data_IF_461933813028
#
_entry.id   IF_461933813028
#
_cell.length_a   1.000
_cell.length_b   1.000
_cell.length_c   1.000
_cell.angle_alpha   90.00
_cell.angle_beta   90.00
_cell.angle_gamma   90.00
#
_symmetry.space_group_name_H-M   'P 1'
#
loop_
_entity.id
_entity.type
_entity.pdbx_description
1 polymer ?
#
# COMPACT_ATOMS: atom_id res chain seq x y z
N UNK A 1 -1.11 -13.14 9.65
CA UNK A 1 -0.54 -11.72 9.62
C UNK A 1 -1.03 -10.48 9.64
N UNK A 2 -1.36 -10.13 10.70
CA UNK A 2 -1.84 -8.63 10.99
C UNK A 2 -1.42 -7.20 9.75
N UNK A 3 -2.24 -6.28 8.98
CA UNK A 3 -2.17 -5.60 8.85
C UNK A 3 -2.41 -4.59 9.47
N UNK A 4 -2.51 -2.86 9.62
CA UNK A 4 -2.92 -2.09 10.06
C UNK A 4 -2.42 -0.63 8.74
N UNK A 5 -3.43 0.06 8.11
CA UNK A 5 -3.45 0.48 7.24
C UNK A 5 -3.07 1.95 8.25
N UNK A 6 -2.02 2.68 7.58
CA UNK A 6 -2.01 3.57 8.79
C UNK A 6 -2.50 4.81 8.10
N UNK A 7 -2.42 4.56 6.96
CA UNK A 7 -2.77 6.14 5.99
C UNK A 7 -3.18 5.51 4.63
N UNK A 8 -4.57 5.42 3.60
CA UNK A 8 -4.66 5.42 2.94
C UNK A 8 -5.45 5.96 1.32
N UNK A 9 -4.25 7.42 1.60
CA UNK A 9 -4.09 8.27 0.82
C UNK A 9 -3.34 8.52 -0.55
N UNK A 10 -3.75 8.99 -1.27
CA UNK A 10 -3.06 9.55 -2.52
C UNK A 10 -2.23 11.15 -1.98
N UNK A 11 -1.29 11.61 -3.31
CA UNK A 11 -0.62 12.84 -2.53
C UNK A 11 -1.34 14.09 -2.56
N UNK A 12 -2.21 13.95 -3.10
CA UNK A 12 -3.40 15.18 -3.29
C UNK A 12 -3.78 15.43 -1.83
N UNK A 13 -3.89 14.61 -0.95
CA UNK A 13 -4.38 15.21 0.43
C UNK A 13 -3.38 15.80 1.43
N UNK A 14 -3.76 16.85 2.07
CA UNK A 14 -2.85 17.38 3.19
C UNK A 14 -2.45 16.55 4.27
N UNK A 15 -0.78 16.10 4.03
CA UNK A 15 -0.27 15.72 5.10
C UNK A 15 -0.83 16.34 7.15
N UNK A 16 -0.69 17.64 6.56
CA UNK A 16 -0.19 18.51 7.96
C UNK A 16 -1.98 19.16 8.85
N UNK A 17 -2.96 19.02 7.72
CA UNK A 17 -4.28 19.62 8.11
C UNK A 17 -6.06 19.05 7.28
N UNK A 18 -6.37 17.85 8.45
CA UNK A 18 -7.39 17.30 8.08
C UNK A 18 -8.31 18.52 7.53
N UNK A 19 -8.73 18.24 6.35
CA UNK A 19 -9.72 19.33 5.59
C UNK A 19 -11.10 18.78 6.37
N UNK A 20 -12.25 19.78 6.60
CA UNK A 20 -13.56 19.45 6.89
C UNK A 20 -14.17 18.68 6.08
N UNK A 21 -14.37 17.67 6.78
CA UNK A 21 -15.37 16.31 6.02
C UNK A 21 -14.06 15.13 5.87
N UNK A 22 -14.54 14.41 5.00
CA UNK A 22 -13.26 13.25 4.92
C UNK A 22 -12.04 13.46 4.53
N UNK A 23 -11.37 12.67 5.45
CA UNK A 23 -9.37 12.91 5.57
C UNK A 23 -9.11 11.75 5.30
N UNK A 24 -7.90 11.81 4.88
CA UNK A 24 -6.68 10.28 4.51
C UNK A 24 -5.61 10.93 4.85
N UNK A 25 -4.99 10.13 5.63
CA UNK A 25 -3.68 10.14 5.69
C UNK A 25 -2.93 9.71 4.41
N UNK A 26 -1.64 9.95 4.22
CA UNK A 26 -0.45 9.48 2.72
C UNK A 26 -0.80 8.09 3.38
N UNK A 27 -0.23 7.29 1.94
CA UNK A 27 -0.46 5.90 2.27
C UNK A 27 0.83 5.19 3.03
N UNK A 28 0.81 4.63 3.70
CA UNK A 28 1.64 3.89 4.64
C UNK A 28 0.94 2.54 5.25
N UNK A 29 1.52 1.36 5.64
CA UNK A 29 1.25 0.22 6.35
C UNK A 29 2.36 -0.58 7.10
N UNK A 30 1.44 -1.30 8.61
CA UNK A 30 2.45 -1.36 9.32
C UNK A 30 1.93 -3.33 9.45
N UNK A 31 3.23 -4.07 9.50
CA UNK A 31 2.98 -5.12 9.62
C UNK A 31 2.62 -5.92 10.28
N UNK A 32 2.53 -6.87 11.18
CA UNK A 32 2.54 -7.53 12.53
C UNK A 32 3.18 -6.59 13.54
N UNK A 33 3.12 -5.32 14.14
CA UNK A 33 3.42 -4.33 14.57
C UNK A 33 4.89 -3.73 14.69
N UNK A 34 5.55 -4.57 13.34
CA UNK A 34 7.35 -4.67 13.42
C UNK A 34 7.93 -4.49 11.95
N UNK A 35 7.26 -4.46 10.82
CA UNK A 35 7.24 -3.95 9.31
C UNK A 35 6.43 -3.20 9.02
N UNK A 36 7.27 -1.34 8.80
CA UNK A 36 6.81 -0.68 8.41
C UNK A 36 6.99 -0.64 6.22
N UNK A 37 5.96 -0.48 5.75
CA UNK A 37 5.98 -0.14 4.76
C UNK A 37 5.85 1.61 4.64
N UNK A 38 6.81 2.30 3.13
CA UNK A 38 6.70 3.36 3.40
C UNK A 38 6.36 4.39 4.40
N UNK A 39 7.73 5.18 5.29
CA UNK A 39 7.51 5.81 6.43
C UNK A 39 7.52 7.66 5.88
N UNK A 40 6.53 7.35 5.18
CA UNK A 40 5.75 9.09 4.63
C UNK A 40 5.54 9.61 5.54
N UNK A 41 4.71 11.30 5.68
CA UNK A 41 5.05 12.54 6.57
C UNK A 41 3.85 12.15 7.47
N UNK A 42 2.77 11.60 7.57
CA UNK A 42 1.55 11.33 8.29
C UNK A 42 1.92 9.60 9.28
N UNK A 43 2.91 9.45 9.19
CA UNK A 43 3.18 7.86 9.61
C UNK A 43 3.47 8.62 11.07
N UNK A 44 3.85 9.37 12.16
CA UNK A 44 4.10 9.45 13.37
C UNK A 44 2.75 10.18 14.11
N UNK A 45 2.01 11.05 13.29
CA UNK A 45 0.67 11.37 13.77
C UNK A 45 0.15 9.74 13.52
N UNK A 46 0.18 9.08 13.01
CA UNK A 46 -0.63 7.98 12.57
C UNK A 46 -0.10 6.79 13.82
N UNK A 47 0.97 6.49 14.40
CA UNK A 47 1.17 6.22 14.60
C UNK A 47 0.45 6.38 16.59
N UNK A 48 0.42 8.00 16.63
CA UNK A 48 0.64 8.75 17.74
C UNK A 48 -1.48 8.51 18.46
N UNK A 49 -1.80 8.88 17.11
CA UNK A 49 -3.45 8.60 16.88
C UNK A 49 -4.12 7.34 17.42
N UNK A 50 -3.06 6.02 16.31
CA UNK A 50 -3.29 4.56 16.99
C UNK A 50 -2.88 3.84 17.93
N UNK A 51 -2.37 4.64 18.79
CA UNK A 51 -1.48 3.92 20.03
C UNK A 51 -0.68 3.30 19.60
N UNK A 52 0.09 2.83 18.73
CA UNK A 52 1.21 2.19 18.08
C UNK A 52 2.42 2.90 18.98
N UNK A 53 2.62 2.04 19.85
CA UNK A 53 4.24 1.56 19.94
C UNK A 53 5.43 1.59 19.06
N UNK A 54 6.19 2.92 18.99
CA UNK A 54 6.82 3.10 17.72
C UNK A 54 8.41 2.14 17.81
N UNK A 55 8.61 1.63 19.34
CA UNK A 55 9.43 1.00 19.53
C UNK A 55 9.35 -0.91 19.19
N UNK A 56 8.17 -1.06 18.72
CA UNK A 56 8.11 -2.46 18.15
C UNK A 56 8.56 -2.46 16.74
N UNK A 57 8.44 -1.25 15.99
CA UNK A 57 9.11 -1.07 14.20
C UNK A 57 10.10 -1.38 14.55
N UNK A 58 10.50 -2.45 14.22
CA UNK A 58 12.41 -2.83 13.70
C UNK A 58 12.68 -2.58 12.34
N UNK A 59 11.87 -3.16 11.26
CA UNK A 59 12.13 -3.19 10.01
C UNK A 59 11.45 -1.86 9.23
N UNK A 60 11.90 -1.32 8.28
CA UNK A 60 11.43 -0.30 7.10
C UNK A 60 11.88 -0.93 6.17
N UNK A 61 10.60 -0.68 5.03
CA UNK A 61 10.85 -0.85 3.47
C UNK A 61 10.24 0.23 2.51
N UNK A 62 10.42 0.68 1.75
CA UNK A 62 10.36 1.25 0.79
C UNK A 62 9.81 1.32 -0.29
N UNK A 63 8.44 1.42 -1.18
CA UNK A 63 8.25 0.94 -2.53
C UNK A 63 9.33 1.97 -3.29
N UNK A 64 9.17 3.46 -2.89
CA UNK A 64 9.63 4.82 -4.14
C UNK A 64 9.53 5.53 -2.94
N UNK A 65 10.53 7.03 -3.86
CA UNK A 65 10.70 7.79 -2.95
C UNK A 65 10.48 9.34 -3.11
N UNK A 66 8.74 8.81 -3.27
CA UNK A 66 7.99 10.28 -3.41
C UNK A 66 7.34 10.54 -2.37
N UNK A 67 7.61 12.04 -1.95
CA UNK A 67 7.22 12.53 -1.10
C UNK A 67 5.94 12.32 -0.07
N UNK A 68 5.04 11.53 -0.58
CA UNK A 68 3.83 11.20 -0.10
C UNK A 68 4.03 9.77 0.81
N UNK A 69 5.26 8.92 0.22
CA UNK A 69 5.67 7.62 0.58
C UNK A 69 7.09 7.75 1.32
N UNK A 70 7.46 8.75 1.36
CA UNK A 70 9.35 8.81 1.98
C UNK A 70 9.06 10.37 2.74
N UNK A 71 9.67 10.01 3.71
CA UNK A 71 9.96 11.04 4.85
C UNK A 71 11.15 11.02 5.73
N UNK A 72 12.42 11.94 5.42
CA UNK A 72 13.43 11.55 6.17
C UNK A 72 13.13 11.77 7.32
N UNK A 73 12.29 12.88 7.71
CA UNK A 73 12.32 13.30 9.42
C UNK A 73 11.72 11.69 9.58
N UNK A 74 10.86 11.74 9.41
CA UNK A 74 10.00 9.89 9.72
C UNK A 74 11.01 8.79 10.12
N UNK A 75 11.54 8.98 8.81
CA UNK A 75 12.33 7.10 9.00
C UNK A 75 13.52 8.15 10.00
N UNK A 76 14.28 8.76 9.79
CA UNK A 76 15.37 9.38 10.82
C UNK A 76 14.20 9.26 12.60
N UNK A 77 13.78 9.44 12.39
CA UNK A 77 12.91 9.56 14.25
C UNK A 77 12.56 8.01 14.75
N UNK A 78 12.11 7.22 13.85
CA UNK A 78 11.90 5.68 13.99
C UNK A 78 13.01 4.96 14.18
N UNK A 79 14.18 5.11 13.12
CA UNK A 79 15.32 4.51 13.37
C UNK A 79 16.41 5.13 14.46
N UNK A 80 15.91 6.33 15.22
CA UNK A 80 16.17 6.59 16.72
C UNK A 80 15.91 6.04 17.72
N UNK A 81 14.62 5.04 17.32
CA UNK A 81 13.87 4.37 18.29
C UNK A 81 14.28 2.51 18.40
N UNK A 82 15.43 2.63 16.87
CA UNK A 82 15.91 1.24 16.65
C UNK A 82 15.70 0.54 15.54
N UNK A 83 14.43 1.41 15.01
CA UNK A 83 14.15 0.43 13.73
C UNK A 83 15.09 0.76 12.46
N UNK A 84 15.45 -0.32 11.69
CA UNK A 84 16.25 -0.54 10.41
C UNK A 84 15.58 -0.55 9.11
N UNK A 85 16.35 0.63 8.74
CA UNK A 85 15.58 1.03 6.92
C UNK A 85 16.52 -0.90 5.96
N UNK A 86 15.70 -1.43 5.54
CA UNK A 86 15.77 -2.19 4.25
C UNK A 86 15.99 -1.99 3.35
N UNK A 87 16.81 -1.69 1.99
CA UNK A 87 16.58 -1.33 0.68
C UNK A 87 16.33 -2.22 -0.48
N UNK A 88 15.61 -2.19 -0.95
CA UNK A 88 15.32 -3.35 -2.57
C UNK A 88 15.76 -2.81 -3.56
N UNK A 89 15.76 -3.41 -4.51
CA UNK A 89 15.91 -3.32 -5.80
C UNK A 89 15.41 -4.01 -6.78
N UNK A 90 14.20 -3.85 -7.44
CA UNK A 90 13.41 -4.75 -8.34
C UNK A 90 14.33 -6.12 -8.62
N UNK A 91 13.37 -7.52 -8.54
CA UNK A 91 14.29 -8.48 -8.35
C UNK A 91 14.81 -9.15 -7.26
N UNK A 92 14.85 -8.34 -6.56
CA UNK A 92 16.10 -8.92 -4.98
C UNK A 92 14.49 -9.21 -4.05
N UNK A 93 15.40 -10.69 -3.46
CA UNK A 93 14.44 -11.25 -2.03
C UNK A 93 15.46 -11.11 -1.29
N UNK A 94 14.94 -10.93 -0.05
CA UNK A 94 15.27 -10.60 1.23
C UNK A 94 14.96 -11.08 2.40
N UNK A 95 15.93 -12.19 3.42
CA UNK A 95 15.24 -12.03 4.68
C UNK A 95 15.07 -10.74 5.34
N UNK A 96 13.80 -10.50 5.91
CA UNK A 96 13.58 -9.28 6.89
C UNK A 96 13.00 -9.86 8.19
N UNK A 97 13.59 -9.83 9.06
CA UNK A 97 13.39 -10.40 10.35
C UNK A 97 12.67 -11.94 10.11
N UNK A 98 11.35 -11.78 10.32
CA UNK A 98 10.34 -13.28 9.90
C UNK A 98 9.94 -13.52 8.60
N UNK A 99 10.36 -12.38 7.77
CA UNK A 99 9.58 -12.20 6.72
C UNK A 99 10.47 -12.71 5.33
N UNK A 100 10.03 -13.74 4.72
CA UNK A 100 10.75 -13.41 2.95
C UNK A 100 10.04 -12.43 2.24
N UNK A 101 10.92 -11.21 1.84
CA UNK A 101 10.64 -10.27 1.12
C UNK A 101 10.53 -10.20 -0.31
N UNK A 102 10.25 -10.28 -1.24
CA UNK A 102 10.44 -10.07 -2.92
C UNK A 102 10.51 -8.66 -3.06
N UNK A 103 10.99 -7.85 -3.68
CA UNK A 103 10.47 -6.59 -4.58
C UNK A 103 10.67 -6.85 -6.30
N UNK A 104 9.35 -6.62 -7.07
CA UNK A 104 9.39 -6.72 -7.95
C UNK A 104 8.84 -4.92 -8.38
N UNK A 105 9.36 -5.02 -9.72
CA UNK A 105 9.28 -3.71 -10.86
C UNK A 105 8.02 -3.40 -10.77
N UNK A 106 7.58 -2.14 -10.19
CA UNK A 106 6.13 -1.62 -10.57
C UNK A 106 5.81 -0.63 -11.80
N UNK A 107 4.67 -0.40 -12.58
CA UNK A 107 4.69 0.37 -13.33
C UNK A 107 4.39 1.82 -13.18
N UNK A 108 5.02 2.36 -12.51
CA UNK A 108 5.09 3.98 -11.80
C UNK A 108 6.29 4.73 -12.45
N UNK A 109 6.53 5.32 -13.77
CA UNK A 109 7.25 5.69 -14.29
C UNK A 109 8.20 7.03 -13.81
N UNK A 110 7.23 7.93 -13.18
CA UNK A 110 7.45 9.17 -12.65
C UNK A 110 8.69 9.08 -11.62
N UNK A 111 8.72 8.14 -10.52
CA UNK A 111 9.97 7.47 -9.67
C UNK A 111 10.15 6.42 -10.48
N UNK A 112 12.04 6.47 -10.18
CA UNK A 112 12.48 5.09 -10.53
C UNK A 112 13.95 4.62 -10.12
N UNK A 113 14.08 4.02 -9.11
CA UNK A 113 13.36 2.30 -8.85
C UNK A 113 12.08 3.13 -8.45
N UNK A 114 10.56 2.18 -8.89
CA UNK A 114 9.54 1.83 -8.01
C UNK A 114 9.46 0.45 -7.73
N UNK A 115 8.60 -0.39 -6.72
CA UNK A 115 8.73 -1.44 -6.80
C UNK A 115 7.35 -2.11 -5.62
N UNK A 116 7.00 -2.70 -6.38
CA UNK A 116 5.94 -3.67 -5.60
C UNK A 116 6.91 -4.96 -4.64
N UNK A 117 6.09 -5.04 -3.35
CA UNK A 117 6.45 -6.44 -2.74
C UNK A 117 5.40 -7.37 -2.15
N UNK A 118 6.10 -8.64 -2.48
CA UNK A 118 5.88 -9.98 -1.83
C UNK A 118 6.05 -10.07 -0.72
N UNK A 119 5.16 -10.00 0.33
CA UNK A 119 5.93 -10.32 1.57
C UNK A 119 5.30 -11.42 2.53
N UNK A 120 5.89 -12.61 3.04
CA UNK A 120 5.98 -13.81 3.54
C UNK A 120 6.06 -14.08 4.54
N UNK A 121 5.16 -14.02 5.65
CA UNK A 121 5.45 -14.82 7.21
C UNK A 121 5.76 -16.42 7.35
N UNK A 122 6.16 -17.21 6.30
CA UNK A 122 5.85 -18.53 6.60
C UNK A 122 4.42 -19.48 6.33
N UNK A 123 3.38 -18.46 7.10
CA UNK A 123 2.15 -18.94 6.82
C UNK A 123 0.93 -18.29 5.94
N UNK A 124 1.54 -16.86 6.20
CA UNK A 124 0.65 -16.17 4.68
C UNK A 124 1.61 -15.14 4.02
N UNK A 125 1.06 -14.68 2.80
CA UNK A 125 1.66 -14.01 1.62
C UNK A 125 0.78 -13.18 1.59
N UNK A 126 1.12 -11.56 1.50
CA UNK A 126 0.44 -10.59 1.12
C UNK A 126 1.48 -9.95 -0.28
N UNK A 127 0.25 -9.38 -1.46
CA UNK A 127 1.24 -8.67 -2.68
C UNK A 127 0.63 -7.30 -2.24
N UNK A 128 1.82 -5.99 -2.32
CA UNK A 128 1.49 -5.09 -1.51
C UNK A 128 2.06 -4.01 -2.75
N UNK A 129 0.84 -3.90 -3.64
CA UNK A 129 1.16 -3.11 -4.87
C UNK A 129 0.41 -1.50 -5.11
N UNK A 130 1.31 -0.45 -4.84
CA UNK A 130 0.73 0.70 -4.40
C UNK A 130 1.55 1.42 -5.28
N UNK A 131 0.89 2.84 -6.22
CA UNK A 131 1.41 3.10 -7.03
C UNK A 131 2.22 2.58 -8.21
N UNK A 132 1.25 2.05 -8.88
CA UNK A 132 1.18 1.20 -10.02
C UNK A 132 0.31 1.16 -11.05
N UNK A 133 0.30 1.82 -12.41
CA UNK A 133 -0.52 1.19 -13.32
C UNK A 133 -0.53 -0.25 -14.11
N UNK A 134 -1.83 -0.85 -13.80
CA UNK A 134 -1.35 -2.27 -14.21
C UNK A 134 -0.44 -2.96 -13.76
N UNK A 135 -0.85 -3.96 -13.13
CA UNK A 135 0.53 -5.36 -12.95
C UNK A 135 1.17 -5.64 -14.37
N UNK A 136 2.80 -5.57 -14.35
CA UNK A 136 3.65 -6.17 -15.25
C UNK A 136 3.62 -7.69 -14.74
N UNK A 137 4.43 -8.20 -16.09
CA UNK A 137 3.73 -9.49 -16.35
C UNK A 137 4.72 -10.23 -15.09
N UNK A 138 5.92 -9.85 -14.71
CA UNK A 138 6.86 -10.60 -13.66
C UNK A 138 6.02 -10.37 -12.54
N UNK A 139 5.30 -10.13 -11.78
CA UNK A 139 4.21 -9.43 -10.66
C UNK A 139 2.93 -10.58 -11.01
N UNK A 140 2.74 -10.30 -12.23
CA UNK A 140 1.15 -11.35 -12.64
C UNK A 140 2.04 -13.27 -12.65
N UNK A 141 3.23 -13.54 -13.22
CA UNK A 141 3.51 -14.52 -13.02
C UNK A 141 4.14 -14.82 -11.16
N UNK A 142 4.50 -14.00 -10.74
CA UNK A 142 4.63 -14.25 -9.41
C UNK A 142 3.33 -14.65 -8.46
N UNK A 143 2.42 -13.99 -8.44
CA UNK A 143 1.25 -14.17 -8.15
C UNK A 143 0.65 -15.37 -8.11
N UNK A 144 0.70 -15.87 -9.35
CA UNK A 144 0.10 -17.16 -10.30
C UNK A 144 0.67 -18.48 -9.34
N UNK A 145 2.34 -18.00 -9.47
CA UNK A 145 3.17 -19.37 -8.61
C UNK A 145 3.11 -19.54 -7.58
N UNK A 146 3.22 -18.62 -6.68
CA UNK A 146 3.30 -18.60 -5.28
C UNK A 146 1.97 -18.57 -4.23
N UNK A 147 0.61 -18.21 -4.78
CA UNK A 147 -0.53 -17.93 -4.49
C UNK A 147 -0.56 -16.64 -3.54
N UNK A 148 -1.70 -16.11 -3.63
CA UNK A 148 -1.85 -14.48 -2.13
C UNK A 148 -2.54 -14.65 -1.32
N UNK A 149 -2.70 -15.03 -0.58
CA UNK A 149 -3.81 -14.56 0.39
C UNK A 149 -4.29 -13.29 0.59
N UNK A 150 -3.84 -12.26 0.38
CA UNK A 150 -4.33 -10.91 0.18
C UNK A 150 -3.58 -9.67 -0.35
N UNK A 151 -4.02 -9.12 -1.89
CA UNK A 151 -3.74 -8.22 -2.77
C UNK A 151 -3.90 -6.95 -1.93
N UNK A 152 -2.98 -5.80 -1.55
CA UNK A 152 -3.00 -4.78 -1.47
C UNK A 152 -3.29 -3.71 -2.85
N UNK A 153 -4.00 -2.91 -3.68
CA UNK A 153 -3.67 -2.58 -5.07
C UNK A 153 -3.84 -0.80 -4.78
N UNK A 154 -3.24 -0.37 -5.74
CA UNK A 154 -3.90 1.04 -6.24
C UNK A 154 -4.94 1.27 -6.88
N UNK A 155 -5.32 2.44 -6.26
CA UNK A 155 -6.57 2.68 -6.72
C UNK A 155 -6.66 4.14 -6.83
N UNK A 156 -5.79 4.94 -7.03
CA UNK A 156 -5.54 6.10 -6.68
C UNK A 156 -7.24 6.86 -7.80
N UNK A 157 -6.99 6.48 -8.90
CA UNK A 157 -8.22 6.97 -9.60
C UNK A 157 -9.57 6.48 -9.53
N UNK A 158 -10.39 7.35 -9.09
CA UNK A 158 -11.88 6.79 -9.10
C UNK A 158 -12.84 6.24 -10.90
N UNK A 159 -13.78 6.04 -10.68
CA UNK A 159 -14.44 6.21 -12.05
C UNK A 159 -14.68 7.12 -12.78
N UNK A 160 -13.78 8.04 -13.03
CA UNK A 160 -13.56 9.32 -13.77
C UNK A 160 -12.78 9.05 -15.03
N UNK A 161 -13.18 8.94 -16.15
CA UNK A 161 -12.93 8.75 -17.49
C UNK A 161 -11.78 9.96 -17.90
N UNK A 162 -11.12 10.08 -18.23
CA UNK A 162 -10.09 10.50 -19.10
C UNK A 162 -8.79 11.91 -18.11
N UNK A 163 -8.50 11.00 -16.91
CA UNK A 163 -7.36 11.24 -16.14
C UNK A 163 -6.27 11.22 -16.84
N UNK A 164 -5.29 11.76 -17.19
CA UNK A 164 -3.74 11.22 -17.91
C UNK A 164 -3.08 10.36 -16.26
N UNK A 165 -3.39 10.57 -14.94
CA UNK A 165 -2.74 9.61 -14.26
C UNK A 165 -3.12 8.17 -14.35
N UNK A 166 -3.47 7.58 -15.39
CA UNK A 166 -3.54 6.56 -16.03
C UNK A 166 -2.67 5.48 -16.37
N UNK A 167 -1.88 6.02 -17.09
CA UNK A 167 -0.35 5.83 -17.65
C UNK A 167 0.40 5.70 -15.87
N UNK A 168 0.04 5.55 -14.89
CA UNK A 168 0.63 5.10 -13.60
C UNK A 168 0.09 4.76 -12.27
N UNK A 169 -1.19 5.06 -12.40
CA UNK A 169 -1.94 4.34 -11.45
C UNK A 169 -3.34 3.84 -12.03
N UNK A 170 -3.88 2.73 -10.77
CA UNK A 170 -5.12 2.31 -11.44
C UNK A 170 -6.38 3.21 -11.27
N UNK A 171 -7.27 2.92 -12.23
CA UNK A 171 -8.90 3.12 -11.85
C UNK A 171 -9.44 2.24 -11.72
N UNK A 172 -10.64 2.10 -10.43
CA UNK A 172 -12.09 1.43 -10.38
C UNK A 172 -11.85 0.24 -11.35
N UNK A 173 -12.05 0.26 -12.93
CA UNK A 173 -12.39 -0.31 -13.61
C UNK A 173 -10.97 -1.69 -14.01
N UNK A 174 -9.59 -0.88 -13.90
CA UNK A 174 -8.83 -1.89 -13.62
C UNK A 174 -8.51 -2.80 -12.33
N UNK A 175 -8.57 -2.77 -11.57
CA UNK A 175 -8.80 -3.01 -10.36
C UNK A 175 -9.65 -4.57 -10.11
N UNK A 176 -10.86 -3.82 -10.94
CA UNK A 176 -12.11 -5.22 -11.11
C UNK A 176 -11.62 -5.94 -11.76
N UNK A 177 -11.16 -5.65 -13.62
CA UNK A 177 -10.49 -6.37 -14.34
C UNK A 177 -9.32 -7.46 -13.73
N UNK A 178 -8.00 -6.73 -12.97
CA UNK A 178 -7.42 -7.88 -12.58
C UNK A 178 -7.29 -7.87 -11.33
N UNK A 179 -8.74 -8.37 -10.53
CA UNK A 179 -9.42 -9.03 -9.31
C UNK A 179 -10.07 -10.20 -10.16
N UNK A 180 -10.94 -10.03 -11.11
CA UNK A 180 -11.23 -11.16 -11.73
C UNK A 180 -11.04 -11.79 -12.34
N UNK A 181 -9.29 -11.67 -13.07
CA UNK A 181 -8.50 -12.20 -13.83
C UNK A 181 -7.80 -13.18 -12.66
N UNK A 182 -7.13 -12.26 -11.34
CA UNK A 182 -6.09 -13.30 -10.27
C UNK A 182 -6.93 -14.16 -9.51
N UNK A 183 -8.12 -14.25 -9.59
CA UNK A 183 -9.06 -14.55 -8.20
C UNK A 183 -8.74 -16.03 -7.92
N UNK A 184 -8.16 -16.67 -8.90
CA UNK A 184 -7.95 -18.10 -8.55
C UNK A 184 -6.68 -18.16 -7.98
N UNK A 185 -6.54 -16.96 -7.82
CA UNK A 185 -4.84 -16.97 -7.47
C UNK A 185 -4.50 -16.01 -5.83
N UNK A 186 -5.27 -15.57 -5.77
CA UNK A 186 -5.87 -13.91 -4.98
C UNK A 186 -6.73 -14.37 -3.81
N UNK A 187 -6.86 -14.64 -2.54
CA UNK A 187 -8.17 -15.29 -1.95
C UNK A 187 -8.61 -13.34 -1.75
N UNK A 188 -8.13 -12.45 -1.60
CA UNK A 188 -8.68 -10.95 -0.56
C UNK A 188 -8.11 -9.96 -1.82
N UNK A 189 -8.86 -8.91 -1.79
CA UNK A 189 -8.43 -7.59 -2.64
C UNK A 189 -8.78 -6.37 -1.64
N UNK A 190 -8.08 -5.78 -1.40
CA UNK A 190 -8.11 -4.78 -1.42
C UNK A 190 -7.75 -3.47 -1.96
N UNK A 191 -8.92 -2.21 -1.76
CA UNK A 191 -8.09 -1.45 -2.37
C UNK A 191 -7.15 0.11 -1.53
N UNK A 192 -6.48 0.95 -1.95
CA UNK A 192 -6.04 1.89 -1.17
C UNK A 192 -5.12 2.97 -1.87
N UNK A 193 -4.60 3.96 -1.27
CA UNK A 193 -4.18 5.34 -2.17
C UNK A 193 -5.42 6.01 -2.88
N UNK A 194 -5.98 5.89 -2.39
CA UNK A 194 -6.86 6.70 -3.01
C UNK A 194 -7.01 8.27 -3.33
N UNK A 195 -7.09 9.10 -4.42
CA UNK A 195 -6.85 10.20 -4.64
C UNK A 195 -8.06 11.09 -4.05
N UNK A 196 -7.94 12.24 -3.24
CA UNK A 196 -9.23 13.32 -2.99
C UNK A 196 -9.88 13.94 -3.82
N UNK A 197 -9.88 13.90 -5.01
CA UNK A 197 -10.84 14.59 -5.53
C UNK A 197 -11.48 14.02 -6.87
N UNK A 198 -10.81 12.02 -6.91
CA UNK A 198 -11.02 11.93 -8.04
C UNK A 198 -11.97 10.40 -7.47
N UNK A 199 -12.37 10.50 -6.13
CA UNK A 199 -13.17 9.14 -5.99
C UNK A 199 -14.73 10.24 -4.95
N UNK A 200 -15.26 9.35 -4.81
CA UNK A 200 -16.80 9.44 -4.48
C UNK A 200 -16.52 9.18 -3.17
N UNK A 201 -17.69 9.98 -1.99
CA UNK A 201 -17.13 9.67 -0.48
C UNK A 201 -16.95 8.02 -0.09
N UNK A 202 -16.09 7.78 0.97
CA UNK A 202 -15.79 6.64 1.60
C UNK A 202 -17.01 5.48 1.47
N UNK A 203 -18.15 6.05 2.05
CA UNK A 203 -19.37 5.11 2.43
C UNK A 203 -20.05 4.62 0.60
N UNK A 204 -20.06 5.48 -0.43
CA UNK A 204 -20.33 5.26 -1.30
C UNK A 204 -19.43 3.82 -2.30
N UNK A 205 -17.95 4.63 -1.85
CA UNK A 205 -16.93 3.56 -2.65
C UNK A 205 -16.72 2.81 -2.10
N UNK A 206 -17.30 2.31 -0.64
CA UNK A 206 -16.93 0.93 -0.28
C UNK A 206 -18.43 0.24 -0.96
N UNK A 207 -19.54 0.66 -0.54
CA UNK A 207 -20.40 0.07 -1.29
C UNK A 207 -20.49 -0.45 -2.79
N UNK A 208 -19.86 0.35 -3.57
CA UNK A 208 -19.47 0.17 -4.66
C UNK A 208 -18.76 -1.36 -5.23
N UNK A 209 -17.65 -1.26 -4.13
CA UNK A 209 -16.42 -1.77 -4.25
C UNK A 209 -16.50 -3.42 -3.52
N UNK A 210 -17.67 -3.48 -2.91
CA UNK A 210 -17.91 -4.33 -2.03
C UNK A 210 -18.97 -5.86 -2.74
N UNK A 211 -19.73 -4.80 -3.85
CA UNK A 211 -20.78 -5.61 -4.59
C UNK A 211 -19.39 -6.52 -6.12
N UNK A 212 -18.17 -5.57 -6.37
CA UNK A 212 -17.25 -6.56 -6.57
C UNK A 212 -16.34 -7.43 -6.10
N UNK A 213 -16.74 -7.62 -4.95
CA UNK A 213 -16.13 -8.39 -4.08
C UNK A 213 -14.35 -8.13 -3.18
N UNK A 214 -14.41 -6.66 -3.05
CA UNK A 214 -12.81 -5.94 -3.32
C UNK A 214 -13.19 -4.78 -1.74
N UNK A 215 -12.49 -5.12 -0.92
CA UNK A 215 -12.45 -4.15 0.18
C UNK A 215 -11.99 -3.09 0.14
N UNK A 216 -12.40 -1.88 0.87
CA UNK A 216 -11.92 -0.77 0.90
C UNK A 216 -11.07 -0.23 1.63
N UNK A 217 -9.85 0.30 2.02
CA UNK A 217 -9.14 0.63 2.90
C UNK A 217 -9.73 2.06 3.53
N UNK A 218 -9.35 1.80 5.06
CA UNK A 218 -9.47 3.41 6.00
C UNK A 218 -8.29 3.46 6.71
N UNK A 219 -8.10 4.70 7.46
CA UNK A 219 -7.10 4.85 8.25
C UNK A 219 -7.24 4.68 9.40
N UNK A 220 -6.51 3.53 9.73
CA UNK A 220 -6.48 2.39 10.88
C UNK A 220 -7.45 1.24 11.22
N UNK A 221 -7.63 1.18 9.62
CA UNK A 221 -8.25 -0.27 9.47
C UNK A 221 -6.92 -1.37 9.52
N UNK A 222 -7.52 -2.09 10.33
CA UNK A 222 -7.04 -3.76 10.69
C UNK A 222 -7.66 -4.54 9.68
N UNK A 223 -6.53 -5.63 9.54
CA UNK A 223 -7.06 -6.95 8.96
C UNK A 223 -6.25 -7.69 9.26
N UNK A 224 -6.67 -9.11 9.66
CA UNK A 224 -6.54 -10.01 9.75
C UNK A 224 -6.79 -10.98 8.25
N UNK A 225 -5.55 -11.59 8.05
CA UNK A 225 -5.67 -12.77 7.34
C UNK A 225 -4.85 -14.31 7.44
#
# INVERSE_FOLDING_TARGET
MKLQFLGTGAADWNPKKPETGEHRWLSSVLINDDLLIDPGPCVLDAIEKFEIDPKKIKYIIVTHRHSDHFNEETLKTLCGLGAGLVDFSAGEEKQVGEYTVNAVEANHPTCNPTVHYFIDDGEKRIFYGLDGAWLLMPEVDAIKEKHVDLAVLDATIGDRPGDYRIFEHNNLKMVVEMKETLSKYVDRFVISHMARTLHDPHDVLTAQMEKEGILTAFDGMVLEI
#
